data_IF_344068080299
#
_entry.id   IF_344068080299
#
_cell.length_a   1.000
_cell.length_b   1.000
_cell.length_c   1.000
_cell.angle_alpha   90.00
_cell.angle_beta   90.00
_cell.angle_gamma   90.00
#
_symmetry.space_group_name_H-M   'P 1'
#
loop_
_entity.id
_entity.type
_entity.pdbx_description
1 polymer ?
#
# COMPACT_ATOMS: atom_id res chain seq x y z
N UNK A 1 27.51 7.95 -8.61
CA UNK A 1 27.71 6.46 -8.62
C UNK A 1 26.21 5.93 -8.89
N UNK A 2 25.99 4.92 -9.15
CA UNK A 2 24.58 4.37 -9.43
C UNK A 2 24.58 3.40 -7.83
N UNK A 3 23.34 4.13 -6.87
CA UNK A 3 23.05 3.75 -5.82
C UNK A 3 22.56 1.94 -5.78
N UNK A 4 23.00 1.25 -4.35
CA UNK A 4 22.42 -0.07 -4.41
C UNK A 4 21.12 -0.11 -4.80
N UNK A 5 20.27 -1.09 -5.12
CA UNK A 5 18.81 -0.96 -5.48
C UNK A 5 18.71 -2.15 -4.65
N UNK A 6 18.11 -2.14 -3.31
CA UNK A 6 17.66 -2.81 -2.49
C UNK A 6 16.24 -3.50 -2.37
N UNK A 7 16.07 -5.05 -2.55
CA UNK A 7 14.89 -5.37 -2.96
C UNK A 7 14.55 -6.79 -1.57
N UNK A 8 13.33 -7.21 -1.56
CA UNK A 8 13.19 -8.35 -0.57
C UNK A 8 13.99 -9.36 -1.78
N UNK A 9 14.40 -10.45 -1.17
CA UNK A 9 14.71 -11.66 -1.75
C UNK A 9 13.28 -12.40 -2.97
N UNK A 10 13.96 -13.14 -3.86
CA UNK A 10 12.63 -13.44 -4.79
C UNK A 10 11.82 -13.76 -4.26
N UNK A 11 11.89 -15.33 -3.57
CA UNK A 11 10.75 -16.09 -3.01
C UNK A 11 10.42 -15.42 -1.86
N UNK A 12 10.55 -14.83 -1.18
CA UNK A 12 9.63 -14.00 -0.30
C UNK A 12 8.66 -13.11 -1.20
N UNK A 13 9.16 -12.52 -2.27
CA UNK A 13 7.96 -12.17 -3.06
C UNK A 13 6.96 -13.12 -3.75
N UNK A 14 7.46 -14.06 -4.14
CA UNK A 14 6.46 -15.07 -4.51
C UNK A 14 5.49 -15.80 -3.17
N UNK A 15 5.81 -15.60 -1.97
CA UNK A 15 5.46 -16.40 -0.95
C UNK A 15 4.44 -15.39 -0.78
N UNK A 16 4.83 -14.16 -0.30
CA UNK A 16 3.57 -13.08 -0.46
C UNK A 16 2.64 -12.69 -1.76
N UNK A 17 2.92 -13.06 -2.79
CA UNK A 17 1.99 -12.89 -3.82
C UNK A 17 0.89 -14.40 -3.74
N UNK A 18 1.62 -15.83 -3.42
CA UNK A 18 0.57 -16.22 -3.43
C UNK A 18 -0.07 -16.21 -2.25
N UNK A 19 -0.26 -15.74 -0.90
CA UNK A 19 -0.72 -15.13 -0.27
C UNK A 19 -1.45 -14.20 -0.47
N UNK A 20 -1.29 -13.22 -0.96
CA UNK A 20 -2.26 -12.18 -1.37
C UNK A 20 -3.67 -13.07 -2.73
N UNK A 21 -2.88 -14.07 -3.87
CA UNK A 21 -3.91 -14.86 -4.42
C UNK A 21 -5.11 -15.37 -3.77
N UNK A 22 -4.92 -15.94 -2.24
CA UNK A 22 -6.14 -16.79 -1.55
C UNK A 22 -6.19 -15.73 -1.00
N UNK A 23 -6.29 -14.40 -0.84
CA UNK A 23 -6.56 -13.53 0.54
C UNK A 23 -8.05 -13.13 0.27
N UNK A 24 -9.42 -13.30 0.81
CA UNK A 24 -10.69 -12.91 0.62
C UNK A 24 -10.79 -11.41 1.24
N UNK A 25 -10.10 -11.42 1.95
CA UNK A 25 -10.90 -9.62 2.91
C UNK A 25 -8.76 -9.13 3.04
N UNK A 26 -7.90 -7.85 1.55
CA UNK A 26 -6.71 -7.43 2.00
C UNK A 26 -7.49 -5.93 2.16
N UNK A 27 -6.40 -5.36 2.70
CA UNK A 27 -6.50 -4.40 3.06
C UNK A 27 -5.10 -3.96 2.70
N UNK A 28 -4.83 -1.84 2.24
CA UNK A 28 -3.47 -2.18 2.24
C UNK A 28 -3.42 -0.54 2.95
N UNK A 29 -2.25 -0.75 4.06
CA UNK A 29 -2.09 0.15 5.05
C UNK A 29 -0.55 0.63 5.11
N UNK A 30 -0.99 2.29 4.33
CA UNK A 30 0.24 2.78 3.88
C UNK A 30 0.47 4.03 4.91
N UNK A 31 2.12 3.92 4.53
CA UNK A 31 2.36 5.31 5.61
C UNK A 31 3.99 5.73 4.68
N UNK A 32 4.55 6.77 5.58
CA UNK A 32 5.60 7.55 4.89
C UNK A 32 6.84 6.70 3.82
N UNK A 33 6.82 5.22 3.75
CA UNK A 33 7.73 4.74 3.32
C UNK A 33 6.92 4.63 1.67
N UNK A 34 5.59 4.80 1.56
CA UNK A 34 5.30 4.64 0.28
C UNK A 34 5.82 5.78 -0.96
N UNK A 35 6.92 6.93 -0.41
CA UNK A 35 7.73 7.99 -0.76
C UNK A 35 7.61 7.59 -2.36
N UNK A 36 7.42 8.25 -3.24
CA UNK A 36 7.70 7.91 -4.72
C UNK A 36 6.96 6.71 -5.23
N UNK A 37 5.99 5.93 -4.39
CA UNK A 37 5.58 4.66 -4.78
C UNK A 37 4.11 4.91 -5.11
N UNK A 38 3.12 6.07 -5.19
CA UNK A 38 2.35 6.04 -5.56
C UNK A 38 1.53 5.43 -6.41
N UNK A 39 1.71 5.56 -7.21
CA UNK A 39 1.13 4.61 -9.03
C UNK A 39 1.28 3.28 -8.55
N UNK A 40 2.34 2.76 -7.80
CA UNK A 40 2.21 1.13 -7.76
C UNK A 40 1.22 0.49 -6.75
N UNK A 41 0.90 1.57 -5.53
CA UNK A 41 -0.08 1.38 -4.58
C UNK A 41 -1.12 1.40 -5.11
N UNK A 42 -1.67 2.42 -5.73
CA UNK A 42 -2.72 2.34 -7.08
C UNK A 42 -2.54 1.07 -7.35
N UNK A 43 -2.09 0.49 -8.36
CA UNK A 43 -2.29 -0.28 -9.30
C UNK A 43 -2.24 -1.46 -8.35
N UNK A 44 -1.74 -1.68 -6.94
CA UNK A 44 -1.98 -2.90 -6.49
C UNK A 44 -3.13 -3.38 -5.91
N UNK A 45 -3.64 -1.78 -4.94
CA UNK A 45 -4.87 -1.71 -4.71
C UNK A 45 -5.64 -2.07 -5.90
N UNK A 46 -5.59 -1.00 -7.26
CA UNK A 46 -6.48 -1.94 -8.01
C UNK A 46 -6.63 -3.77 -8.51
N UNK A 47 -5.47 -4.21 -8.45
CA UNK A 47 -5.56 -5.37 -8.97
C UNK A 47 -6.21 -6.47 -7.76
N UNK A 48 -5.63 -6.07 -6.44
CA UNK A 48 -6.39 -6.90 -5.43
C UNK A 48 -8.01 -6.36 -4.63
N UNK A 49 -8.61 -5.62 -5.99
CA UNK A 49 -9.82 -4.58 -5.17
C UNK A 49 -9.47 -4.52 -4.27
N UNK A 50 -8.56 -3.67 -3.21
CA UNK A 50 -8.10 -3.65 -1.56
C UNK A 50 -8.54 -2.15 -1.52
N UNK A 51 -9.42 -1.81 -0.35
CA UNK A 51 -9.27 -0.34 0.29
C UNK A 51 -7.59 -0.37 1.18
N UNK A 52 -7.31 0.99 0.99
CA UNK A 52 -6.10 1.60 1.17
C UNK A 52 -6.45 2.64 2.20
N UNK A 53 -5.86 2.35 3.06
CA UNK A 53 -6.01 3.25 4.54
C UNK A 53 -4.08 3.63 4.78
N UNK A 54 -4.15 4.97 5.36
CA UNK A 54 -2.90 5.72 4.82
C UNK A 54 -2.93 6.10 6.98
N UNK A 55 -1.52 5.66 7.06
CA UNK A 55 -1.25 6.92 8.32
C UNK A 55 -1.18 8.24 8.14
N UNK A 56 -0.73 8.80 9.14
CA UNK A 56 -0.87 10.52 9.47
C UNK A 56 0.37 10.74 8.05
N UNK A 57 1.73 10.21 8.31
CA UNK A 57 2.86 10.65 7.30
C UNK A 57 2.62 10.17 6.34
N UNK A 58 1.68 8.83 5.73
CA UNK A 58 1.21 8.83 4.22
C UNK A 58 0.72 9.16 3.54
N UNK A 59 -0.49 10.37 4.51
CA UNK A 59 -1.25 10.90 3.67
C UNK A 59 -0.53 11.95 2.39
N UNK A 60 0.08 12.40 2.07
CA UNK A 60 0.86 12.93 0.95
C UNK A 60 1.61 12.49 -0.29
N UNK A 61 1.98 11.24 0.55
CA UNK A 61 2.11 10.05 -0.67
C UNK A 61 1.08 8.99 -1.45
N UNK A 62 -0.05 9.35 -0.31
CA UNK A 62 -0.77 8.07 -0.60
C UNK A 62 -2.71 8.64 -0.97
N UNK A 63 -2.82 9.43 -0.18
CA UNK A 63 -4.25 9.84 -0.39
C UNK A 63 -4.55 10.68 -1.76
N UNK A 64 -3.80 11.41 -2.29
CA UNK A 64 -4.12 12.07 -3.71
C UNK A 64 -4.22 11.18 -4.63
N UNK A 65 -5.72 11.54 -5.93
CA UNK A 65 -6.06 10.75 -7.49
C UNK A 65 -6.18 8.90 -7.10
N UNK A 66 -6.41 8.47 -5.56
CA UNK A 66 -6.28 7.13 -5.32
C UNK A 66 -8.14 6.85 -5.44
N UNK A 67 -8.21 6.24 -6.14
CA UNK A 67 -10.13 5.66 -6.12
C UNK A 67 -10.05 4.59 -4.98
N UNK A 68 -9.17 4.04 -4.11
CA UNK A 68 -9.05 2.84 -3.51
C UNK A 68 -8.86 3.48 -1.99
N UNK A 69 -8.27 5.00 -1.80
CA UNK A 69 -8.38 5.46 -0.20
C UNK A 69 -9.59 5.52 0.49
N UNK A 70 -9.54 4.79 1.27
CA UNK A 70 -10.48 4.77 2.45
C UNK A 70 -10.39 5.77 3.71
N UNK A 71 -9.05 6.70 3.49
CA UNK A 71 -8.90 7.87 4.69
C UNK A 71 -7.99 7.17 6.14
N UNK A 72 -7.87 7.94 6.77
CA UNK A 72 -6.92 7.27 8.28
C UNK A 72 -8.22 6.87 9.30
N UNK A 73 -6.85 6.17 9.98
CA UNK A 73 -7.50 5.28 11.19
C UNK A 73 -6.70 6.38 12.57
N UNK A 74 -7.65 5.30 13.36
CA UNK A 74 -7.12 5.36 14.75
C UNK A 74 -7.52 6.68 15.38
N UNK A 75 -6.95 7.42 16.90
CA UNK A 75 -8.00 8.49 17.25
C UNK A 75 -8.05 9.86 16.37
N UNK A 76 -7.60 10.28 15.77
CA UNK A 76 -7.56 11.47 14.42
C UNK A 76 -8.01 10.77 13.29
N UNK A 77 -8.46 9.43 13.42
CA UNK A 77 -9.05 9.11 11.97
C UNK A 77 -10.63 9.10 11.78
N UNK A 78 -11.16 8.59 10.56
CA UNK A 78 -12.50 8.18 10.63
C UNK A 78 -12.82 6.97 11.24
N UNK A 79 -14.28 6.65 12.02
CA UNK A 79 -14.89 5.56 12.26
C UNK A 79 -14.92 5.53 10.24
N UNK A 80 -14.45 4.52 9.67
CA UNK A 80 -14.86 3.64 8.53
C UNK A 80 -15.94 1.99 9.05
#
# INVERSE_FOLDING_TARGET
PRLPHIVPQHDDIEEMAAHLETGKRITLFCGAGCEGAHDEVVELAKRLQAPVVHAFRGKEWVEWDNPYDVGMTGLLGYTS
#
